data_IF_534542242425
#
_entry.id   IF_534542242425
#
_cell.length_a   1.000
_cell.length_b   1.000
_cell.length_c   1.000
_cell.angle_alpha   90.00
_cell.angle_beta   90.00
_cell.angle_gamma   90.00
#
_symmetry.space_group_name_H-M   'P 1'
#
loop_
_entity.id
_entity.type
_entity.pdbx_description
1 polymer ?
#
# COMPACT_ATOMS: atom_id res chain seq x y z
N UNK A 1 -14.67 -34.13 8.34
CA UNK A 1 -15.64 -33.28 8.97
C UNK A 1 -14.05 -32.28 10.01
N UNK A 2 -13.16 -32.79 10.63
CA UNK A 2 -12.51 -31.94 11.80
C UNK A 2 -11.57 -31.18 11.04
N UNK A 3 -10.92 -31.84 10.01
CA UNK A 3 -10.24 -30.51 9.17
C UNK A 3 -10.49 -29.48 8.56
N UNK A 4 -11.83 -29.81 7.85
CA UNK A 4 -12.14 -28.67 7.17
C UNK A 4 -12.82 -27.93 8.36
N UNK A 5 -13.50 -27.85 9.33
CA UNK A 5 -13.88 -27.57 10.35
C UNK A 5 -13.03 -26.11 11.07
N UNK A 6 -11.68 -27.09 11.11
CA UNK A 6 -10.43 -26.26 11.72
C UNK A 6 -10.28 -25.29 10.71
N UNK A 7 -10.03 -25.45 9.19
CA UNK A 7 -9.79 -24.14 8.40
C UNK A 7 -11.11 -23.45 8.31
N UNK A 8 -12.11 -23.66 8.38
CA UNK A 8 -13.59 -22.66 8.55
C UNK A 8 -12.92 -21.99 9.58
N UNK A 9 -12.88 -22.67 11.02
CA UNK A 9 -13.01 -21.70 12.57
C UNK A 9 -12.11 -20.83 12.21
N UNK A 10 -10.45 -21.03 11.59
CA UNK A 10 -9.47 -20.07 11.43
C UNK A 10 -9.50 -19.33 10.34
N UNK A 11 -10.89 -19.48 9.71
CA UNK A 11 -11.16 -18.03 8.43
C UNK A 11 -12.09 -17.09 8.77
N UNK A 12 -12.67 -17.45 10.11
CA UNK A 12 -13.60 -16.93 10.88
C UNK A 12 -13.40 -16.23 11.75
N UNK A 13 -12.20 -16.62 12.70
CA UNK A 13 -11.04 -16.39 13.15
C UNK A 13 -10.59 -14.94 12.73
N UNK A 14 -10.01 -15.68 11.62
CA UNK A 14 -9.35 -14.33 11.02
C UNK A 14 -10.38 -12.68 10.59
N UNK A 15 -11.26 -13.31 9.96
CA UNK A 15 -12.25 -12.04 9.52
C UNK A 15 -12.92 -11.50 10.91
N UNK A 16 -13.07 -11.94 11.84
CA UNK A 16 -13.36 -11.49 12.91
C UNK A 16 -12.35 -10.80 13.74
N UNK A 17 -10.99 -11.35 13.76
CA UNK A 17 -9.72 -10.57 13.93
C UNK A 17 -9.42 -9.12 12.97
N UNK A 18 -10.02 -9.37 12.08
CA UNK A 18 -9.66 -8.37 11.25
C UNK A 18 -10.73 -6.94 11.51
N UNK A 19 -12.03 -7.70 11.45
CA UNK A 19 -13.47 -6.77 12.26
C UNK A 19 -12.94 -6.40 13.59
N UNK A 20 -12.71 -6.72 14.69
CA UNK A 20 -12.18 -6.27 15.91
C UNK A 20 -10.80 -5.43 16.18
N UNK A 21 -10.00 -5.81 14.78
CA UNK A 21 -8.51 -4.82 15.18
C UNK A 21 -8.79 -3.41 14.26
N UNK A 22 -9.84 -3.37 13.69
CA UNK A 22 -10.44 -1.89 12.89
C UNK A 22 -11.25 -1.32 13.97
N UNK A 23 -11.88 -2.13 14.74
CA UNK A 23 -12.80 -1.27 15.69
C UNK A 23 -12.10 -0.75 16.90
N UNK A 24 -10.75 -1.43 17.00
CA UNK A 24 -10.09 -1.23 18.21
C UNK A 24 -8.93 0.14 17.95
N UNK A 25 -9.07 0.01 16.26
CA UNK A 25 -7.74 1.41 15.51
C UNK A 25 -8.83 2.57 15.34
N UNK A 26 -9.98 2.17 15.24
CA UNK A 26 -10.74 3.09 14.31
C UNK A 26 -11.01 4.59 15.81
N UNK A 27 -10.86 4.34 17.04
CA UNK A 27 -10.80 4.53 17.95
C UNK A 27 -9.65 5.19 18.69
N UNK A 28 -8.45 5.23 17.66
CA UNK A 28 -6.99 5.21 18.40
C UNK A 28 -6.39 5.83 17.41
N UNK A 29 -5.18 4.67 16.77
CA UNK A 29 -4.24 4.93 15.73
C UNK A 29 -4.59 4.23 14.61
N UNK A 30 -5.13 4.26 13.06
CA UNK A 30 -5.04 3.48 12.05
C UNK A 30 -4.13 2.40 11.84
N UNK A 31 -2.69 3.09 12.07
CA UNK A 31 -1.39 2.67 11.81
C UNK A 31 -1.48 1.40 12.63
N UNK A 32 -1.87 1.57 13.49
CA UNK A 32 -1.89 0.15 14.63
C UNK A 32 -2.36 -1.35 13.65
N UNK A 33 -3.49 -0.87 13.02
CA UNK A 33 -4.54 -1.93 12.32
C UNK A 33 -3.48 -2.03 11.12
N UNK A 34 -2.77 -1.15 10.02
CA UNK A 34 -2.00 -1.23 8.95
C UNK A 34 -1.25 -2.18 8.86
N UNK A 35 -0.39 -2.45 10.37
CA UNK A 35 0.94 -2.83 10.56
C UNK A 35 0.78 -3.91 11.25
N UNK A 36 0.18 -3.84 12.29
CA UNK A 36 -0.24 -5.10 13.49
C UNK A 36 -1.19 -5.73 12.93
N UNK A 37 -2.12 -6.07 12.57
CA UNK A 37 -2.73 -7.24 12.56
C UNK A 37 -2.47 -8.16 11.12
N UNK A 38 -1.44 -7.16 9.57
CA UNK A 38 -0.80 -7.92 9.38
C UNK A 38 0.32 -9.37 9.65
N UNK A 39 0.83 -8.28 10.90
CA UNK A 39 2.21 -9.20 11.77
C UNK A 39 1.39 -10.10 12.49
N UNK A 40 -0.20 -9.80 13.51
CA UNK A 40 -0.23 -10.58 14.35
C UNK A 40 -1.10 -11.71 13.34
N UNK A 41 -1.54 -11.52 12.07
CA UNK A 41 -2.18 -12.90 11.61
C UNK A 41 -0.99 -13.38 10.89
N UNK A 42 0.36 -13.32 10.66
CA UNK A 42 1.54 -14.20 10.44
C UNK A 42 1.59 -14.64 11.58
N UNK A 43 1.76 -14.42 12.58
CA UNK A 43 2.10 -15.25 14.35
C UNK A 43 1.23 -16.04 14.25
N UNK A 44 -0.11 -15.35 14.37
CA UNK A 44 -1.39 -17.01 14.59
C UNK A 44 -0.87 -17.86 13.43
N UNK A 45 -0.65 -17.56 11.86
CA UNK A 45 -0.85 -18.51 10.80
C UNK A 45 0.54 -19.65 11.16
N UNK A 46 1.61 -19.03 11.89
CA UNK A 46 2.57 -20.03 12.12
C UNK A 46 2.04 -20.60 13.13
N UNK A 47 1.46 -20.06 14.68
CA UNK A 47 1.36 -20.94 15.70
C UNK A 47 -0.11 -21.81 15.30
N UNK A 48 -0.81 -21.63 14.99
CA UNK A 48 -2.25 -22.36 14.24
C UNK A 48 -1.36 -23.56 13.06
N UNK A 49 -0.63 -23.31 12.64
CA UNK A 49 -0.04 -24.29 11.36
C UNK A 49 0.53 -24.76 12.13
N UNK A 50 1.99 -24.75 13.03
CA UNK A 50 1.94 -26.03 13.87
C UNK A 50 1.24 -26.50 14.36
N UNK A 51 0.41 -25.94 15.34
CA UNK A 51 -0.79 -26.83 16.20
C UNK A 51 -1.85 -27.98 15.43
N UNK A 52 -2.39 -27.50 14.32
CA UNK A 52 -2.82 -27.95 13.07
C UNK A 52 -2.31 -29.38 12.90
N UNK A 53 -1.17 -29.05 12.61
CA UNK A 53 0.22 -29.90 11.63
C UNK A 53 0.46 -31.50 12.73
N UNK A 54 0.32 -30.65 13.91
CA UNK A 54 0.83 -31.74 15.00
C UNK A 54 -0.46 -32.51 15.18
N UNK A 55 -1.71 -31.79 15.39
CA UNK A 55 -2.81 -32.52 16.07
C UNK A 55 -3.88 -33.33 14.85
N UNK A 56 -3.68 -32.53 13.96
CA UNK A 56 -4.99 -32.64 12.79
C UNK A 56 -4.37 -33.64 11.32
N UNK A 57 -2.81 -33.28 11.31
CA UNK A 57 -2.31 -33.50 10.14
C UNK A 57 -2.66 -32.91 8.57
N UNK A 58 -3.20 -31.35 9.16
CA UNK A 58 -3.47 -30.64 8.47
C UNK A 58 -2.28 -30.06 7.67
N UNK A 59 -2.68 -29.94 6.31
CA UNK A 59 -1.41 -29.33 5.12
C UNK A 59 -1.80 -27.55 5.62
N UNK A 60 -0.78 -27.34 5.54
CA UNK A 60 -0.76 -25.87 6.41
C UNK A 60 -0.93 -24.90 4.91
N UNK A 61 -0.84 -25.34 3.42
CA UNK A 61 -1.26 -24.67 2.22
C UNK A 61 -3.04 -24.51 2.37
N UNK A 62 -4.16 -25.52 2.78
CA UNK A 62 -5.22 -25.31 3.35
C UNK A 62 -5.67 -24.32 4.27
N UNK A 63 -4.59 -23.99 5.34
CA UNK A 63 -4.75 -23.48 6.01
C UNK A 63 -4.68 -21.52 5.65
N UNK A 64 -3.54 -21.09 4.62
CA UNK A 64 -3.02 -20.44 3.84
C UNK A 64 -3.97 -19.81 3.25
N UNK A 65 -4.41 -21.03 2.34
CA UNK A 65 -5.31 -20.49 0.99
C UNK A 65 -6.68 -20.19 2.06
N UNK A 66 -7.28 -20.89 3.19
CA UNK A 66 -8.64 -21.24 3.44
C UNK A 66 -8.57 -19.33 4.46
N UNK A 67 -7.43 -19.10 5.17
CA UNK A 67 -7.40 -17.63 5.51
C UNK A 67 -6.90 -16.79 4.72
N UNK A 68 -6.74 -16.43 3.59
CA UNK A 68 -6.78 -15.70 2.75
C UNK A 68 -8.07 -15.69 1.66
N UNK A 69 -8.07 -16.85 1.20
CA UNK A 69 -9.34 -16.87 0.14
C UNK A 69 -11.11 -16.35 0.60
N UNK A 70 -10.81 -17.37 1.96
CA UNK A 70 -12.01 -17.56 2.78
C UNK A 70 -12.13 -16.57 3.73
N UNK A 71 -11.68 -15.94 4.35
CA UNK A 71 -10.97 -14.96 5.40
C UNK A 71 -10.69 -13.51 5.61
N UNK A 72 -10.00 -13.38 4.11
CA UNK A 72 -9.25 -12.59 3.72
C UNK A 72 -11.22 -11.81 3.15
N UNK A 73 -11.52 -12.77 2.02
CA UNK A 73 -13.25 -11.97 1.20
C UNK A 73 -14.12 -11.62 2.00
N UNK A 74 -14.23 -12.95 2.82
CA UNK A 74 -15.30 -12.78 4.42
C UNK A 74 -14.82 -11.39 4.92
N UNK A 75 -14.14 -11.08 5.64
CA UNK A 75 -13.51 -9.88 6.77
C UNK A 75 -13.74 -8.94 5.76
N UNK A 76 -13.20 -8.76 4.55
CA UNK A 76 -13.31 -7.42 3.54
C UNK A 76 -14.79 -7.11 3.53
N UNK A 77 -15.78 -8.38 3.08
CA UNK A 77 -17.28 -8.25 3.07
C UNK A 77 -17.91 -7.91 4.56
N UNK A 78 -17.64 -8.68 5.37
CA UNK A 78 -18.07 -7.69 6.52
C UNK A 78 -17.46 -6.68 7.40
N UNK A 79 -16.59 -6.27 6.66
CA UNK A 79 -15.85 -4.38 6.74
C UNK A 79 -17.35 -3.55 6.44
N UNK A 80 -17.47 -4.22 4.81
CA UNK A 80 -17.76 -2.99 4.11
C UNK A 80 -19.60 -3.82 4.41
N UNK A 81 -19.95 -4.27 4.62
CA UNK A 81 -21.22 -4.62 5.24
C UNK A 81 -21.27 -4.10 6.65
N UNK A 82 -20.61 -3.87 7.96
CA UNK A 82 -20.68 -3.22 9.16
C UNK A 82 -20.47 -1.47 8.63
N UNK A 83 -19.53 -1.52 8.01
CA UNK A 83 -19.29 0.28 7.60
C UNK A 83 -19.54 0.57 5.78
N UNK A 84 -20.74 0.63 5.44
CA UNK A 84 -20.92 0.87 4.30
C UNK A 84 -19.99 2.43 3.86
N UNK A 85 -20.35 2.78 4.91
CA UNK A 85 -19.25 4.17 4.94
C UNK A 85 -17.48 3.93 4.32
N UNK A 86 -17.29 2.95 4.56
CA UNK A 86 -15.91 2.95 3.92
C UNK A 86 -15.65 2.94 2.53
N UNK A 87 -16.71 3.03 1.84
CA UNK A 87 -16.65 2.90 0.14
C UNK A 87 -17.31 4.11 -0.43
N UNK A 88 -17.60 5.27 0.40
CA UNK A 88 -17.65 6.64 0.00
C UNK A 88 -16.86 7.58 1.18
N UNK A 89 -16.13 8.57 0.58
CA UNK A 89 -14.53 9.65 0.61
C UNK A 89 -13.10 9.03 0.92
N UNK A 90 -12.79 8.40 -0.23
CA UNK A 90 -11.27 8.13 -0.66
C UNK A 90 -10.86 7.12 0.50
N UNK A 91 -11.40 6.46 1.48
CA UNK A 91 -10.91 5.71 2.64
C UNK A 91 -10.44 4.29 1.47
N UNK A 92 -10.65 3.84 1.02
CA UNK A 92 -10.66 3.12 -0.07
C UNK A 92 -8.59 2.88 -0.79
N UNK A 93 -8.94 4.41 -1.17
CA UNK A 93 -7.16 4.89 -1.83
C UNK A 93 -6.38 4.77 -0.78
N UNK A 94 -6.97 5.59 0.54
CA UNK A 94 -5.82 6.16 1.45
C UNK A 94 -5.53 4.96 2.72
N UNK A 95 -6.16 4.39 2.64
CA UNK A 95 -6.28 3.07 3.47
C UNK A 95 -6.46 1.71 3.28
N UNK A 96 -7.62 1.24 2.50
CA UNK A 96 -8.20 -0.12 2.09
C UNK A 96 -6.66 -0.54 0.81
N UNK A 97 -6.40 0.18 0.11
CA UNK A 97 -5.56 0.31 -1.10
C UNK A 97 -4.01 -0.45 -0.30
N UNK A 98 -3.79 0.25 0.66
CA UNK A 98 -2.70 0.38 1.35
C UNK A 98 -2.60 -1.16 2.08
N UNK A 99 -3.59 -1.45 3.04
CA UNK A 99 -3.95 -2.43 3.94
C UNK A 99 -3.55 -3.58 2.75
N UNK A 100 -4.39 -3.52 1.83
CA UNK A 100 -4.73 -4.78 1.34
C UNK A 100 -2.70 -5.26 0.53
N UNK A 101 -2.21 -4.20 -0.13
CA UNK A 101 -0.97 -4.13 -0.57
C UNK A 101 0.43 -4.91 0.42
N UNK A 102 0.05 -4.32 2.14
CA UNK A 102 0.75 -5.23 3.10
C UNK A 102 0.57 -5.95 3.64
N UNK A 103 -0.84 -6.86 3.57
CA UNK A 103 -1.76 -8.27 3.59
C UNK A 103 -0.49 -8.78 2.05
N UNK A 104 -0.94 -9.09 1.22
CA UNK A 104 -0.35 -8.99 0.09
C UNK A 104 0.90 -9.46 0.21
N UNK A 105 1.90 -8.41 0.60
CA UNK A 105 3.39 -8.69 0.64
C UNK A 105 3.30 -9.80 1.42
N UNK A 106 2.74 -9.24 2.93
CA UNK A 106 3.29 -10.39 4.25
C UNK A 106 2.87 -11.60 3.81
N UNK A 107 1.48 -11.91 2.94
CA UNK A 107 1.14 -13.42 2.47
C UNK A 107 1.66 -13.71 1.76
N UNK A 108 2.62 -13.16 0.65
CA UNK A 108 3.46 -13.20 -0.69
C UNK A 108 4.83 -14.12 0.10
N UNK A 109 5.50 -12.99 1.07
CA UNK A 109 6.41 -13.29 1.85
C UNK A 109 6.08 -14.84 2.50
N UNK A 110 5.22 -15.39 3.54
CA UNK A 110 4.57 -16.36 4.45
C UNK A 110 4.48 -17.32 3.36
N UNK A 111 3.43 -17.39 2.28
CA UNK A 111 3.31 -18.27 1.34
C UNK A 111 4.43 -18.92 0.66
N UNK A 112 5.69 -17.74 -0.34
CA UNK A 112 6.76 -18.17 -0.67
C UNK A 112 7.66 -18.69 0.26
N UNK A 113 7.94 -18.45 1.53
CA UNK A 113 8.88 -18.89 2.33
C UNK A 113 8.00 -20.17 2.60
N UNK A 114 6.96 -20.86 2.92
CA UNK A 114 6.46 -22.07 2.53
C UNK A 114 6.36 -22.59 1.38
N UNK A 115 6.14 -22.65 0.31
CA UNK A 115 6.52 -23.39 -0.87
C UNK A 115 7.80 -23.71 -0.95
N UNK A 116 8.87 -22.71 -0.64
CA UNK A 116 10.40 -22.94 -0.65
C UNK A 116 10.79 -23.84 0.57
N UNK A 117 10.36 -23.91 1.59
CA UNK A 117 10.76 -24.98 2.69
C UNK A 117 9.84 -26.27 1.99
N UNK A 118 8.54 -26.51 1.69
CA UNK A 118 8.02 -27.40 1.24
C UNK A 118 8.46 -28.53 -0.26
N UNK A 119 8.99 -27.23 -1.45
CA UNK A 119 9.62 -27.82 -2.34
C UNK A 119 11.42 -28.36 -1.47
N UNK A 120 12.01 -27.63 -0.83
CA UNK A 120 13.13 -28.44 -0.23
C UNK A 120 13.09 -29.38 0.73
N UNK A 121 11.78 -29.79 1.31
CA UNK A 121 11.51 -31.05 2.00
C UNK A 121 11.22 -32.21 1.10
N UNK A 122 10.81 -31.79 0.06
CA UNK A 122 9.90 -32.68 -0.94
C UNK A 122 11.30 -33.54 -1.93
N UNK A 123 12.12 -32.52 -2.32
CA UNK A 123 13.04 -32.47 -3.20
C UNK A 123 14.47 -33.34 -1.51
N UNK A 124 14.35 -32.89 -0.96
CA UNK A 124 15.48 -33.96 0.24
C UNK A 124 14.62 -35.20 -0.10
N UNK A 125 13.59 -35.80 0.76
CA UNK A 125 12.80 -36.77 0.58
C UNK A 125 12.93 -37.72 -0.88
N UNK A 126 12.64 -37.28 -2.04
CA UNK A 126 12.81 -37.67 -3.22
C UNK A 126 14.28 -37.98 -3.73
N UNK A 127 15.22 -37.15 -3.13
CA UNK A 127 16.72 -37.73 -3.85
C UNK A 127 16.96 -38.71 -2.67
N UNK A 128 16.43 -38.84 -1.29
CA UNK A 128 16.65 -39.86 -0.88
C UNK A 128 16.16 -41.25 -1.22
N UNK A 129 14.84 -41.17 -1.76
CA UNK A 129 14.18 -42.39 -2.32
C UNK A 129 14.58 -42.88 -3.69
N UNK A 130 14.94 -42.15 -4.73
CA UNK A 130 15.62 -42.67 -5.51
C UNK A 130 17.26 -41.95 -6.31
N UNK A 131 17.67 -43.18 -6.08
CA UNK A 131 19.17 -42.90 -6.20
C UNK A 131 19.59 -42.60 -7.89
N UNK A 132 18.31 -42.63 -8.39
CA UNK A 132 18.41 -41.43 -9.59
C UNK A 132 17.86 -41.04 -9.95
N UNK A 133 17.58 -39.71 -10.45
CA UNK A 133 16.58 -38.84 -11.33
C UNK A 133 16.78 -38.68 -12.32
N UNK A 134 15.23 -39.28 -12.79
CA UNK A 134 14.72 -39.39 -14.11
C UNK A 134 15.12 -38.09 -15.09
N UNK A 135 15.77 -38.06 -15.86
CA UNK A 135 16.47 -36.72 -17.08
C UNK A 135 14.96 -36.04 -17.48
N UNK A 136 14.00 -36.52 -17.64
CA UNK A 136 12.76 -35.79 -18.18
C UNK A 136 12.08 -34.88 -17.24
N UNK A 137 12.91 -35.32 -15.93
CA UNK A 137 11.90 -34.30 -15.15
C UNK A 137 13.27 -33.41 -14.45
N UNK A 138 14.61 -32.97 -14.46
CA UNK A 138 15.15 -32.06 -14.47
C UNK A 138 14.86 -31.44 -15.37
N UNK A 139 14.61 -31.16 -16.75
CA UNK A 139 14.34 -30.41 -18.57
C UNK A 139 13.04 -30.32 -18.02
N UNK A 140 11.65 -30.75 -17.07
CA UNK A 140 10.86 -29.78 -16.79
C UNK A 140 10.97 -29.02 -15.97
N UNK A 141 11.91 -29.03 -14.69
CA UNK A 141 12.04 -28.30 -13.43
C UNK A 141 13.15 -27.30 -13.77
N UNK A 142 13.70 -27.18 -15.18
CA UNK A 142 14.85 -26.28 -15.39
C UNK A 142 14.52 -25.27 -16.53
N UNK A 143 13.37 -26.01 -17.22
CA UNK A 143 12.27 -25.02 -17.84
C UNK A 143 11.34 -24.12 -17.03
N UNK A 144 10.88 -24.96 -15.96
CA UNK A 144 9.72 -23.90 -14.99
C UNK A 144 11.55 -23.20 -14.28
N UNK A 145 12.14 -23.00 -13.75
CA UNK A 145 13.28 -22.37 -13.18
C UNK A 145 13.22 -21.19 -14.52
N UNK A 146 13.77 -21.61 -15.59
CA UNK A 146 14.11 -20.47 -16.24
C UNK A 146 12.49 -19.40 -16.91
N UNK A 147 11.92 -20.18 -16.74
CA UNK A 147 10.77 -19.05 -17.26
C UNK A 147 10.49 -18.44 -15.74
N UNK A 148 10.55 -19.04 -14.48
CA UNK A 148 10.79 -17.92 -13.29
C UNK A 148 11.83 -16.86 -13.28
N UNK A 149 12.72 -17.18 -13.54
CA UNK A 149 14.05 -16.03 -13.87
C UNK A 149 14.02 -15.28 -14.99
N UNK A 150 13.70 -15.72 -16.27
CA UNK A 150 12.86 -14.49 -16.94
C UNK A 150 11.69 -13.80 -16.93
N UNK A 151 10.53 -14.30 -15.52
CA UNK A 151 9.80 -13.29 -15.36
C UNK A 151 10.12 -12.65 -14.61
N UNK A 152 11.31 -12.89 -13.42
CA UNK A 152 11.90 -12.16 -12.49
C UNK A 152 12.83 -10.88 -13.09
N UNK A 153 13.52 -11.39 -14.29
CA UNK A 153 13.73 -9.99 -14.45
C UNK A 153 12.66 -9.38 -15.37
N UNK A 154 12.21 -9.50 -16.21
CA UNK A 154 11.01 -8.77 -16.94
C UNK A 154 10.16 -8.09 -15.64
N UNK A 155 10.09 -8.90 -14.49
CA UNK A 155 8.83 -7.62 -13.68
C UNK A 155 10.41 -6.43 -12.79
N UNK A 156 11.50 -6.97 -12.46
CA UNK A 156 12.70 -6.23 -12.16
C UNK A 156 13.08 -5.21 -12.57
N UNK A 157 13.32 -5.15 -13.69
CA UNK A 157 13.52 -3.91 -14.61
C UNK A 157 12.62 -2.64 -14.21
N UNK A 158 11.53 -2.60 -14.65
CA UNK A 158 10.75 -1.66 -14.58
C UNK A 158 10.46 -1.63 -12.89
N UNK A 159 10.73 -2.61 -11.96
CA UNK A 159 10.75 -1.66 -10.58
C UNK A 159 12.27 -1.51 -9.87
N UNK A 160 13.04 -2.07 -10.55
CA UNK A 160 14.23 -0.52 -10.67
C UNK A 160 14.26 0.23 -11.22
N UNK A 161 13.52 0.67 -12.45
CA UNK A 161 13.30 1.85 -13.13
C UNK A 161 12.24 3.17 -12.13
N UNK A 162 11.19 2.27 -11.30
CA UNK A 162 10.62 2.86 -10.29
C UNK A 162 10.85 3.38 -8.97
N UNK A 163 12.05 2.43 -8.84
CA UNK A 163 12.78 2.54 -7.56
C UNK A 163 13.76 4.25 -7.54
N UNK A 164 14.45 4.03 -8.92
CA UNK A 164 14.91 5.12 -9.59
C UNK A 164 14.50 6.42 -9.70
N UNK A 165 13.19 6.29 -10.35
CA UNK A 165 12.35 7.57 -10.03
C UNK A 165 11.96 8.05 -9.30
N UNK A 166 11.33 7.21 -8.14
CA UNK A 166 10.77 6.99 -6.89
C UNK A 166 12.13 7.95 -6.03
N UNK A 167 13.54 7.72 -5.96
CA UNK A 167 14.28 8.11 -5.54
C UNK A 167 14.88 9.45 -5.50
N UNK A 168 14.87 9.71 -7.11
CA UNK A 168 14.90 11.18 -7.51
C UNK A 168 14.15 11.72 -7.65
N UNK A 169 12.74 11.62 -7.14
CA UNK A 169 11.62 12.63 -7.15
C UNK A 169 11.65 12.85 -5.52
N UNK A 170 11.70 11.87 -4.77
CA UNK A 170 11.49 11.54 -3.38
C UNK A 170 12.83 12.45 -2.57
N UNK A 171 14.44 12.59 -3.49
CA UNK A 171 15.34 13.53 -2.66
C UNK A 171 15.03 14.93 -3.68
N UNK A 172 14.62 15.10 -4.38
CA UNK A 172 14.30 16.58 -4.98
C UNK A 172 13.12 17.04 -3.87
N UNK A 173 12.07 16.50 -3.85
CA UNK A 173 11.07 17.14 -2.95
C UNK A 173 11.45 17.13 -1.54
N UNK A 174 11.82 16.57 -1.10
CA UNK A 174 12.64 16.60 0.59
C UNK A 174 13.47 17.65 0.46
N UNK A 175 14.36 17.80 -0.88
CA UNK A 175 15.03 18.96 -0.56
C UNK A 175 14.84 20.29 -0.67
N UNK A 176 13.38 20.04 -1.31
CA UNK A 176 12.60 21.35 -1.21
C UNK A 176 11.53 21.60 -0.43
N UNK A 177 11.73 20.71 1.00
CA UNK A 177 10.08 20.86 1.72
C UNK A 177 11.34 22.32 2.47
N UNK A 178 10.69 23.70 3.10
CA UNK A 178 10.83 24.43 3.71
C UNK A 178 10.71 24.00 4.93
N UNK A 179 11.73 24.73 6.17
CA UNK A 179 11.96 24.29 7.01
C UNK A 179 10.66 25.11 8.24
N UNK A 180 9.98 24.53 9.13
CA UNK A 180 9.52 24.79 9.86
C UNK A 180 9.03 26.07 10.68
N UNK A 181 10.09 26.82 10.85
CA UNK A 181 10.40 27.92 11.28
C UNK A 181 9.97 29.27 9.80
N UNK A 182 10.29 28.48 8.70
CA UNK A 182 10.09 29.61 7.63
C UNK A 182 8.09 29.95 7.57
N UNK A 183 7.59 29.53 8.22
CA UNK A 183 6.31 29.83 8.23
C UNK A 183 5.89 30.49 9.22
N UNK A 184 4.73 31.52 8.88
CA UNK A 184 3.94 32.49 10.31
C UNK A 184 2.93 31.29 10.08
N UNK A 185 2.37 31.37 11.63
CA UNK A 185 1.27 30.60 11.78
C UNK A 185 0.16 31.46 11.93
N UNK A 186 -0.76 31.91 11.00
CA UNK A 186 -1.81 33.03 11.33
C UNK A 186 -3.15 32.39 12.05
N UNK A 187 -3.26 31.03 12.55
CA UNK A 187 -4.10 30.46 13.44
C UNK A 187 -5.03 29.77 12.39
N UNK A 188 -6.24 29.22 13.17
CA UNK A 188 -7.24 28.15 12.72
C UNK A 188 -8.79 29.07 12.00
N UNK A 189 -8.61 29.50 10.73
CA UNK A 189 -9.77 30.21 10.34
C UNK A 189 -10.96 28.84 10.00
N UNK A 190 -12.35 29.30 10.18
CA UNK A 190 -13.20 29.07 9.33
C UNK A 190 -13.59 29.12 7.94
N UNK A 191 -13.42 28.18 6.91
CA UNK A 191 -13.43 28.37 5.87
C UNK A 191 -14.85 28.10 5.09
N UNK A 192 -15.77 29.00 4.68
CA UNK A 192 -17.14 28.42 4.17
C UNK A 192 -17.00 28.50 2.59
N UNK A 193 -17.62 27.28 2.01
CA UNK A 193 -17.82 27.20 0.93
C UNK A 193 -18.66 28.12 0.15
N UNK A 194 -18.38 28.71 -0.82
CA UNK A 194 -18.83 30.05 -1.80
C UNK A 194 -19.52 30.06 -3.36
N UNK A 195 -18.63 29.42 -3.75
CA UNK A 195 -18.75 28.97 -5.08
C UNK A 195 -18.23 27.31 -5.56
N UNK A 196 -18.91 26.10 -6.84
CA UNK A 196 -18.36 25.47 -7.45
C UNK A 196 -18.40 25.84 -8.85
N UNK A 197 -16.91 25.92 -9.13
CA UNK A 197 -16.85 26.47 -10.75
C UNK A 197 -16.31 24.86 -11.64
N UNK A 198 -16.51 24.74 -12.63
CA UNK A 198 -16.11 24.20 -13.84
C UNK A 198 -14.71 24.58 -14.26
N UNK A 199 -13.18 23.39 -14.35
CA UNK A 199 -12.25 24.11 -15.06
C UNK A 199 -12.12 22.77 -15.51
N UNK A 200 -11.65 23.82 -16.89
CA UNK A 200 -10.60 22.28 -17.49
C UNK A 200 -9.58 21.85 -17.56
N UNK A 201 -9.42 20.65 -17.26
CA UNK A 201 -7.66 20.08 -17.00
C UNK A 201 -7.93 18.89 -18.01
N UNK A 202 -6.25 19.06 -18.57
CA UNK A 202 -5.48 17.99 -19.43
C UNK A 202 -6.25 16.95 -18.95
N UNK A 203 -6.66 16.02 -20.25
CA UNK A 203 -7.23 14.60 -20.13
C UNK A 203 -5.75 14.09 -20.40
N UNK A 204 -5.65 13.14 -19.09
CA UNK A 204 -4.69 12.04 -19.18
C UNK A 204 -4.75 10.36 -19.72
N UNK A 205 -5.39 10.63 -20.15
CA UNK A 205 -6.39 8.97 -21.26
C UNK A 205 -5.58 9.30 -22.31
N UNK A 206 -5.54 7.91 -22.58
CA UNK A 206 -4.46 7.17 -23.85
C UNK A 206 -5.17 7.19 -25.00
N UNK A 207 -4.49 6.90 -26.26
CA UNK A 207 -5.23 6.17 -27.52
C UNK A 207 -5.88 6.96 -28.05
N UNK A 208 -6.73 6.48 -28.91
CA UNK A 208 -8.30 7.64 -29.85
C UNK A 208 -8.69 8.84 -29.01
N UNK A 209 -8.96 8.01 -27.26
CA UNK A 209 -9.62 8.99 -27.04
C UNK A 209 -9.53 9.93 -26.44
N UNK A 210 -7.98 9.83 -25.64
CA UNK A 210 -7.53 11.12 -25.69
C UNK A 210 -6.90 12.31 -26.71
N UNK A 211 -6.66 11.64 -27.64
CA UNK A 211 -6.34 12.88 -28.99
C UNK A 211 -7.93 13.15 -29.25
N UNK A 212 -8.96 12.44 -29.09
CA UNK A 212 -10.60 13.41 -29.34
C UNK A 212 -10.77 14.49 -28.41
N UNK A 213 -10.57 13.96 -27.15
CA UNK A 213 -10.85 14.61 -25.84
C UNK A 213 -10.03 15.12 -25.33
N UNK A 214 -8.64 15.84 -25.57
CA UNK A 214 -7.76 16.44 -24.76
C UNK A 214 -7.88 17.01 -23.59
N UNK A 215 -8.96 17.60 -23.00
CA UNK A 215 -9.42 18.02 -22.25
C UNK A 215 -10.89 17.35 -21.30
N UNK A 216 -10.46 17.44 -20.00
CA UNK A 216 -11.95 17.02 -19.05
C UNK A 216 -12.35 18.00 -18.04
N UNK A 217 -13.68 18.60 -18.16
CA UNK A 217 -14.04 19.45 -16.89
C UNK A 217 -14.18 18.35 -15.25
N UNK A 218 -13.69 19.35 -14.61
CA UNK A 218 -13.55 18.85 -12.57
C UNK A 218 -14.00 19.83 -12.15
N UNK A 219 -14.94 20.01 -11.80
CA UNK A 219 -15.77 20.82 -10.63
C UNK A 219 -14.51 21.04 -9.17
N UNK A 220 -14.37 22.36 -9.21
CA UNK A 220 -13.81 22.77 -8.03
C UNK A 220 -14.58 23.48 -7.49
N UNK A 221 -14.80 23.09 -5.67
CA UNK A 221 -15.56 23.83 -4.96
C UNK A 221 -14.50 24.87 -3.96
N UNK A 222 -14.65 26.29 -4.49
CA UNK A 222 -13.85 27.14 -3.84
C UNK A 222 -14.71 27.87 -2.02
N UNK A 223 -13.94 27.91 -1.26
CA UNK A 223 -14.34 28.47 0.21
C UNK A 223 -13.41 29.22 0.24
N UNK A 224 -14.12 30.40 1.75
CA UNK A 224 -13.58 31.73 1.51
C UNK A 224 -14.01 31.97 3.33
N UNK A 225 -12.82 32.47 3.68
CA UNK A 225 -12.90 32.60 5.02
C UNK A 225 -14.17 33.85 5.91
N UNK A 226 -14.70 33.60 6.86
CA UNK A 226 -15.75 34.91 6.99
C UNK A 226 -15.45 35.99 8.29
N UNK A 227 -14.36 35.53 8.50
CA UNK A 227 -13.63 36.05 9.74
C UNK A 227 -12.79 37.44 9.13
N UNK A 228 -13.04 37.56 7.84
CA UNK A 228 -12.72 39.21 7.31
C UNK A 228 -10.97 38.99 6.93
N UNK A 229 -10.17 38.17 7.53
CA UNK A 229 -8.72 37.43 6.51
C UNK A 229 -8.76 37.58 5.09
N UNK A 230 -9.74 37.50 4.53
CA UNK A 230 -9.79 36.94 2.76
C UNK A 230 -9.09 35.87 2.25
N UNK A 231 -8.65 35.19 3.15
CA UNK A 231 -8.12 33.51 3.11
C UNK A 231 -9.10 32.91 1.75
N UNK A 232 -8.29 32.04 1.01
CA UNK A 232 -9.17 31.28 0.27
C UNK A 232 -8.48 29.89 0.57
N UNK A 233 -9.35 28.65 0.01
CA UNK A 233 -9.12 26.84 -0.24
C UNK A 233 -10.17 26.76 -1.03
N UNK A 234 -9.48 25.92 -1.96
CA UNK A 234 -10.24 25.14 -2.79
C UNK A 234 -9.52 23.38 -3.13
N UNK A 235 -10.63 23.16 -3.06
CA UNK A 235 -10.55 21.77 -3.27
C UNK A 235 -11.13 20.81 -4.43
N UNK A 236 -10.20 20.17 -5.10
CA UNK A 236 -11.45 19.23 -6.15
C UNK A 236 -12.34 18.63 -5.65
N UNK A 237 -13.37 18.33 -5.93
CA UNK A 237 -14.54 18.31 -5.43
C UNK A 237 -14.50 16.37 -6.60
N UNK A 238 -14.62 16.86 -8.15
CA UNK A 238 -14.81 15.76 -9.07
C UNK A 238 -15.06 16.15 -10.41
N UNK A 239 -14.79 15.28 -11.76
CA UNK A 239 -15.58 15.34 -12.44
C UNK A 239 -17.16 15.30 -12.59
N UNK A 240 -17.56 14.78 -11.36
CA UNK A 240 -19.53 14.84 -11.36
C UNK A 240 -19.39 16.33 -10.93
N UNK A 241 -20.38 16.89 -11.13
CA UNK A 241 -20.60 17.71 -10.50
C UNK A 241 -21.51 17.45 -9.20
N UNK A 242 -22.37 16.28 -9.28
CA UNK A 242 -22.74 16.50 -7.52
C UNK A 242 -21.82 15.61 -6.41
N UNK A 243 -20.73 15.32 -6.71
CA UNK A 243 -19.63 15.32 -5.52
C UNK A 243 -19.31 16.17 -5.36
N UNK A 244 -19.14 17.03 -6.31
CA UNK A 244 -18.52 18.62 -5.72
C UNK A 244 -19.39 19.52 -4.69
N UNK A 245 -21.04 19.15 -5.48
CA UNK A 245 -22.23 19.70 -4.45
C UNK A 245 -22.15 19.27 -3.52
N UNK A 246 -21.76 17.55 -2.88
CA UNK A 246 -21.41 17.12 -1.69
C UNK A 246 -20.94 17.54 -0.84
N UNK A 247 -19.74 17.76 -1.87
CA UNK A 247 -18.21 18.42 -0.62
C UNK A 247 -19.40 19.82 -0.02
N UNK A 248 -19.70 20.39 -1.38
CA UNK A 248 -20.43 21.99 -0.87
C UNK A 248 -21.47 21.96 0.14
N UNK A 249 -22.15 20.47 0.16
CA UNK A 249 -23.01 20.70 1.47
C UNK A 249 -22.80 20.27 3.01
N UNK A 250 -21.49 19.80 2.64
CA UNK A 250 -20.59 19.39 3.77
C UNK A 250 -20.35 20.84 4.78
N UNK A 251 -20.47 21.41 3.95
CA UNK A 251 -20.46 23.38 4.86
C UNK A 251 -18.96 23.58 5.59
N UNK A 252 -19.16 24.58 6.43
CA UNK A 252 -17.75 25.48 6.81
C UNK A 252 -16.64 24.59 7.48
N UNK A 253 -15.72 24.48 6.54
CA UNK A 253 -14.38 23.49 7.52
C UNK A 253 -13.23 24.49 7.90
N UNK A 254 -12.85 24.08 9.41
CA UNK A 254 -12.10 24.54 10.37
C UNK A 254 -10.39 23.79 9.56
N UNK A 255 -9.63 25.10 9.01
CA UNK A 255 -8.27 24.92 8.97
C UNK A 255 -7.31 25.69 8.97
N UNK A 256 -6.12 25.24 9.72
CA UNK A 256 -5.10 26.41 10.17
C UNK A 256 -4.36 27.13 8.88
N UNK A 257 -4.09 28.44 9.13
CA UNK A 257 -3.12 28.92 7.92
C UNK A 257 -1.95 29.04 8.34
N UNK A 258 -1.15 28.80 7.35
CA UNK A 258 0.42 29.04 7.46
C UNK A 258 0.69 29.80 6.63
N UNK A 259 1.05 31.59 6.59
CA UNK A 259 1.81 32.26 5.65
C UNK A 259 3.29 31.86 5.35
N UNK A 260 3.75 32.48 4.25
CA UNK A 260 5.41 32.40 3.69
C UNK A 260 5.41 33.83 3.13
N UNK A 261 5.99 34.85 4.20
CA UNK A 261 6.04 36.35 4.16
C UNK A 261 6.91 36.06 2.96
N UNK A 262 8.09 35.42 2.79
CA UNK A 262 8.85 35.67 1.48
C UNK A 262 8.32 35.59 0.14
N UNK A 263 7.67 34.78 0.18
CA UNK A 263 6.61 34.66 -1.05
C UNK A 263 5.54 35.46 -1.34
N UNK A 264 4.90 36.32 -0.45
CA UNK A 264 3.52 36.74 0.03
C UNK A 264 2.18 35.48 -0.80
N UNK A 265 2.47 34.59 0.20
CA UNK A 265 1.59 33.39 -0.04
C UNK A 265 1.32 32.40 1.24
N UNK A 266 0.16 31.87 0.65
CA UNK A 266 -0.10 31.02 2.30
C UNK A 266 -0.40 29.54 1.47
N UNK A 267 -0.54 28.97 2.56
CA UNK A 267 -0.84 27.40 2.78
C UNK A 267 -2.08 27.11 3.72
N UNK A 268 -3.06 26.13 3.19
CA UNK A 268 -3.88 25.63 3.97
C UNK A 268 -3.51 24.23 4.87
N UNK A 269 -3.77 24.03 6.31
CA UNK A 269 -3.23 22.65 6.70
C UNK A 269 -4.76 22.03 7.61
N UNK A 270 -4.99 21.12 8.25
CA UNK A 270 -5.64 20.25 9.01
C UNK A 270 -5.49 21.35 10.03
N UNK A 271 -6.85 21.63 11.06
CA UNK A 271 -6.48 22.67 11.99
C UNK A 271 -6.02 22.25 13.07
N UNK A 272 -5.48 21.01 12.85
CA UNK A 272 -4.92 19.87 14.57
C UNK A 272 -3.31 20.12 13.61
N UNK A 273 -3.43 20.44 12.66
CA UNK A 273 -1.53 20.57 12.64
C UNK A 273 -0.91 21.72 12.81
N UNK A 274 0.46 22.05 12.97
CA UNK A 274 1.38 23.50 13.07
C UNK A 274 2.42 23.05 12.32
N UNK A 275 3.03 24.41 11.85
CA UNK A 275 3.87 24.02 10.93
C UNK A 275 4.93 23.14 11.15
N UNK A 276 5.33 22.53 12.44
CA UNK A 276 6.41 21.37 12.42
C UNK A 276 5.68 20.23 12.31
N UNK A 277 4.04 19.74 12.65
CA UNK A 277 3.76 18.75 12.60
C UNK A 277 3.66 18.33 10.58
N UNK A 278 3.20 19.66 10.30
CA UNK A 278 3.02 19.27 8.93
C UNK A 278 4.29 19.45 7.62
N UNK A 279 5.71 19.95 8.31
CA UNK A 279 7.02 19.59 7.74
C UNK A 279 7.87 18.53 8.10
N UNK A 280 7.20 17.91 9.62
CA UNK A 280 7.39 16.32 10.01
C UNK A 280 7.06 15.54 9.25
N UNK A 281 5.80 15.43 9.15
CA UNK A 281 4.81 14.25 8.43
C UNK A 281 5.16 14.51 6.77
N UNK A 282 5.70 15.85 6.00
CA UNK A 282 6.44 15.86 4.78
C UNK A 282 7.64 14.99 4.78
N UNK A 283 8.45 15.13 5.56
CA UNK A 283 9.83 15.08 5.84
C UNK A 283 9.87 13.11 5.91
N UNK A 284 8.99 12.94 7.16
CA UNK A 284 8.57 11.55 6.84
C UNK A 284 8.21 10.60 5.88
N UNK A 285 7.17 11.41 4.66
CA UNK A 285 6.71 10.85 3.73
C UNK A 285 7.71 10.66 3.09
N UNK A 286 8.53 11.61 2.70
CA UNK A 286 10.07 11.20 2.10
C UNK A 286 10.57 10.55 2.16
N UNK A 287 11.34 10.34 3.34
CA UNK A 287 12.29 9.80 3.68
C UNK A 287 11.74 8.26 4.08
N UNK A 288 10.63 7.81 3.74
CA UNK A 288 9.83 6.62 3.73
C UNK A 288 9.77 6.12 1.91
N UNK A 289 10.20 6.77 1.52
CA UNK A 289 9.69 7.05 -0.25
C UNK A 289 11.46 6.43 -0.82
N UNK A 290 12.08 7.50 -0.15
CA UNK A 290 13.74 7.43 -0.64
C UNK A 290 13.64 5.94 -0.07
N UNK A 291 13.84 5.94 1.47
CA UNK A 291 14.46 4.65 2.34
C UNK A 291 13.77 3.10 1.32
N UNK A 292 12.30 2.93 1.14
CA UNK A 292 12.06 2.04 0.31
C UNK A 292 13.21 1.96 -0.80
N UNK A 293 12.60 2.98 -1.70
CA UNK A 293 13.64 2.56 -3.30
C UNK A 293 15.13 2.38 -2.71
N UNK A 294 16.05 2.81 -1.87
CA UNK A 294 17.39 2.51 -1.18
C UNK A 294 17.76 1.11 -1.26
N UNK A 295 16.31 0.65 0.05
CA UNK A 295 16.63 -1.01 0.06
C UNK A 295 15.80 -1.49 -0.93
N UNK A 296 15.15 -1.43 -2.33
CA UNK A 296 15.02 -1.60 -3.33
C UNK A 296 16.55 -2.04 -4.06
N UNK A 297 17.19 -1.42 -4.34
CA UNK A 297 17.87 -0.72 -5.33
C UNK A 297 19.35 -1.84 -4.69
N UNK A 298 19.30 -1.72 -3.37
CA UNK A 298 20.76 -2.74 -2.52
C UNK A 298 20.12 -3.89 -2.68
N UNK A 299 19.14 -4.51 -2.61
CA UNK A 299 19.35 -5.75 -2.69
C UNK A 299 19.27 -6.23 -4.04
N UNK A 300 18.89 -5.18 -5.45
CA UNK A 300 18.99 -5.30 -6.53
C UNK A 300 20.59 -5.69 -7.00
N UNK A 301 21.25 -4.53 -6.18
CA UNK A 301 22.97 -4.25 -6.51
C UNK A 301 23.49 -5.67 -5.90
N UNK A 302 22.99 -5.97 -4.95
CA UNK A 302 23.79 -7.40 -3.97
C UNK A 302 23.51 -8.60 -4.59
N UNK A 303 21.86 -8.85 -5.24
CA UNK A 303 21.94 -9.97 -6.33
C UNK A 303 23.04 -10.11 -7.22
N UNK A 304 22.77 -8.56 -8.34
CA UNK A 304 23.72 -8.63 -9.10
C UNK A 304 25.28 -9.15 -8.66
N UNK A 305 25.71 -8.25 -7.55
CA UNK A 305 27.26 -8.63 -7.30
C UNK A 305 27.40 -10.37 -7.41
N UNK A 306 26.64 -11.05 -6.52
CA UNK A 306 26.36 -12.99 -6.85
C UNK A 306 26.80 -13.08 -7.77
N UNK A 307 25.72 -12.89 -8.92
CA UNK A 307 25.89 -13.34 -10.25
C UNK A 307 26.56 -12.69 -10.90
N UNK A 308 27.61 -12.10 -10.44
CA UNK A 308 28.92 -11.27 -11.03
C UNK A 308 30.18 -12.09 -10.76
N UNK A 309 30.20 -12.21 -9.19
CA UNK A 309 30.85 -12.88 -8.72
C UNK A 309 30.98 -14.64 -9.00
N UNK A 310 29.79 -15.46 -9.50
CA UNK A 310 29.23 -16.22 -9.85
C UNK A 310 30.03 -16.52 -11.06
N UNK A 311 29.86 -15.84 -12.23
CA UNK A 311 30.48 -16.08 -13.62
C UNK A 311 32.26 -16.08 -13.32
N UNK A 312 32.31 -14.90 -12.83
CA UNK A 312 33.93 -14.86 -12.45
C UNK A 312 34.60 -16.43 -12.21
N UNK A 313 34.11 -17.05 -11.19
CA UNK A 313 34.93 -18.43 -10.69
C UNK A 313 34.37 -19.46 -11.66
N UNK A 314 33.82 -19.23 -12.89
CA UNK A 314 33.03 -19.96 -13.60
C UNK A 314 33.77 -20.12 -14.75
N UNK A 315 34.95 -18.84 -14.76
CA UNK A 315 35.65 -18.56 -15.99
C UNK A 315 36.98 -18.72 -15.39
N UNK A 316 37.37 -18.38 -13.95
CA UNK A 316 38.80 -18.91 -13.55
C UNK A 316 39.07 -20.68 -13.62
N UNK A 317 37.98 -21.36 -13.40
CA UNK A 317 38.32 -23.20 -13.85
C UNK A 317 38.66 -23.34 -14.99
#
# INVERSE_FOLDING_TARGET
>A
MKRAAAVLGSAVLYAGALLASFLIAAGNDMRWFLYGFPAAAAVYFVLAGNLFSQRLQLNRWYLWLGMNLLGGLAGWGLLIACFPVLLSNGFILVFLVPLTMVLAVVWAVVGVGFLCVKLFRHRSAALKAKGKVPAARLERAAAWMEKAKNLGRVLSIPLLILAAASLYVGARDYASIRPADSYVDEGVHTFVPYDILPISVKNNATGRYGRTHPTKIVYMVYYKTTDGSGYRWQVEGSTARTLAEQKYEEGPVERRVLSIPEEDAYITVEADQTAESYTAGLQRKYTLIMGLSVAYLAVYAGAWIVIWRKREMEQAE
#
